data_IF_434750357593
#
_entry.id   IF_434750357593
#
_cell.length_a   1.000
_cell.length_b   1.000
_cell.length_c   1.000
_cell.angle_alpha   90.00
_cell.angle_beta   90.00
_cell.angle_gamma   90.00
#
_symmetry.space_group_name_H-M   'P 1'
#
loop_
_entity.id
_entity.type
_entity.pdbx_description
1 polymer ?
#
# COMPACT_ATOMS: atom_id res chain seq x y z
N UNK A 1 -13.08 -10.46 0.61
CA UNK A 1 -13.37 -9.93 -0.78
C UNK A 1 -13.33 -10.28 -2.20
N UNK A 2 -12.66 -11.79 -2.40
CA UNK A 2 -12.80 -12.39 -3.69
C UNK A 2 -14.35 -12.66 -3.76
N UNK A 3 -15.15 -13.17 -2.87
CA UNK A 3 -16.39 -13.39 -2.92
C UNK A 3 -17.47 -12.46 -3.39
N UNK A 4 -17.03 -11.05 -2.77
CA UNK A 4 -17.52 -9.74 -3.74
C UNK A 4 -17.65 -9.93 -5.21
N UNK A 5 -16.27 -9.99 -5.64
CA UNK A 5 -16.50 -9.68 -7.07
C UNK A 5 -17.15 -11.14 -8.19
N UNK A 6 -17.00 -11.86 -7.24
CA UNK A 6 -17.76 -12.77 -8.06
C UNK A 6 -18.91 -12.71 -7.93
N UNK A 7 -19.77 -12.65 -7.22
CA UNK A 7 -21.18 -11.93 -6.78
C UNK A 7 -21.92 -11.17 -7.68
N UNK A 8 -20.88 -10.56 -8.36
CA UNK A 8 -21.16 -9.28 -9.26
C UNK A 8 -20.72 -9.45 -10.87
N UNK A 9 -20.17 -11.06 -10.98
CA UNK A 9 -20.44 -11.29 -12.23
C UNK A 9 -18.31 -11.73 -13.11
N UNK A 10 -17.92 -11.14 -11.86
CA UNK A 10 -16.71 -11.15 -12.27
C UNK A 10 -15.83 -11.96 -11.70
N UNK A 11 -15.66 -12.97 -12.84
CA UNK A 11 -15.47 -14.71 -12.54
C UNK A 11 -13.49 -13.95 -11.74
N UNK A 12 -13.27 -14.47 -10.49
CA UNK A 12 -12.37 -14.25 -9.87
C UNK A 12 -11.58 -15.52 -9.14
N UNK A 13 -9.93 -15.56 -9.58
CA UNK A 13 -9.27 -16.21 -9.33
C UNK A 13 -8.71 -16.01 -7.65
N UNK A 14 -8.20 -16.64 -6.59
CA UNK A 14 -8.20 -16.38 -5.35
C UNK A 14 -7.79 -17.33 -4.48
N UNK A 15 -6.65 -17.59 -3.73
CA UNK A 15 -6.40 -18.79 -2.88
C UNK A 15 -7.36 -18.88 -1.89
N UNK A 16 -7.72 -20.75 -1.64
CA UNK A 16 -6.86 -21.47 -2.59
C UNK A 16 -7.51 -22.20 -4.10
N UNK A 17 -8.61 -21.65 -4.24
CA UNK A 17 -8.79 -21.45 -5.89
C UNK A 17 -7.84 -20.86 -6.86
N UNK A 18 -6.96 -21.70 -6.88
CA UNK A 18 -5.82 -21.19 -7.73
C UNK A 18 -6.14 -21.94 -9.48
N UNK A 19 -7.13 -22.68 -9.58
CA UNK A 19 -7.49 -23.46 -10.97
C UNK A 19 -8.89 -22.24 -11.27
N UNK A 20 -8.83 -21.66 -12.39
CA UNK A 20 -10.14 -21.01 -12.30
C UNK A 20 -9.66 -20.64 -14.23
N UNK A 21 -10.88 -20.71 -14.49
CA UNK A 21 -10.87 -20.68 -16.30
C UNK A 21 -11.50 -19.10 -16.43
N UNK A 22 -10.51 -18.89 -17.38
CA UNK A 22 -10.84 -17.50 -18.29
C UNK A 22 -11.34 -16.16 -16.21
N UNK A 23 -10.42 -15.89 -15.60
CA UNK A 23 -10.71 -15.18 -14.93
C UNK A 23 -10.65 -14.12 -15.14
N UNK A 24 -11.60 -12.65 -14.91
CA UNK A 24 -11.80 -11.13 -15.00
C UNK A 24 -10.55 -10.76 -14.21
N UNK A 25 -10.79 -10.88 -12.96
CA UNK A 25 -10.28 -10.61 -11.73
C UNK A 25 -9.29 -11.79 -10.64
N UNK A 26 -8.23 -11.19 -10.66
CA UNK A 26 -7.14 -11.79 -9.46
C UNK A 26 -7.25 -11.29 -7.95
N UNK A 27 -7.45 -11.75 -6.91
CA UNK A 27 -7.85 -11.56 -5.33
C UNK A 27 -6.83 -11.75 -5.18
N UNK A 28 -5.37 -11.28 -4.10
CA UNK A 28 -4.61 -11.83 -3.50
C UNK A 28 -3.79 -11.35 -2.55
N UNK A 29 -4.80 -11.79 -1.21
CA UNK A 29 -4.83 -11.17 0.13
C UNK A 29 -3.33 -11.32 0.83
N UNK A 30 -3.10 -9.83 1.40
CA UNK A 30 -1.64 -9.65 2.28
C UNK A 30 -2.39 -9.45 3.56
N UNK A 31 -1.66 -10.21 5.05
CA UNK A 31 -2.35 -10.49 5.87
C UNK A 31 -3.57 -9.41 6.42
N UNK A 32 -4.40 -10.21 6.11
CA UNK A 32 -5.92 -10.26 5.75
C UNK A 32 -6.59 -8.68 5.91
N UNK A 33 -5.28 -7.46 6.25
CA UNK A 33 -5.97 -6.13 6.38
C UNK A 33 -5.84 -5.52 4.96
N UNK A 34 -4.78 -6.26 4.10
CA UNK A 34 -5.10 -5.78 2.62
C UNK A 34 -5.34 -6.52 1.89
N UNK A 35 -5.68 -6.10 0.37
CA UNK A 35 -5.52 -7.03 -0.96
C UNK A 35 -5.20 -6.63 -1.98
N UNK A 36 -4.43 -7.16 -3.12
CA UNK A 36 -3.90 -6.76 -4.23
C UNK A 36 -5.53 -6.93 -5.05
N UNK A 37 -5.86 -6.60 -6.20
CA UNK A 37 -7.00 -6.77 -6.80
C UNK A 37 -6.01 -6.37 -8.54
N UNK A 38 -6.09 -7.70 -9.13
CA UNK A 38 -5.58 -7.80 -10.39
C UNK A 38 -6.34 -7.91 -11.62
N UNK A 39 -6.95 -7.16 -12.62
CA UNK A 39 -7.86 -6.72 -13.36
C UNK A 39 -7.33 -7.46 -14.68
N UNK A 40 -7.75 -9.19 -15.26
CA UNK A 40 -7.05 -9.92 -16.00
C UNK A 40 -7.60 -9.74 -17.64
N UNK A 41 -8.22 -8.53 -17.56
CA UNK A 41 -9.18 -8.18 -18.87
C UNK A 41 -8.16 -8.32 -20.19
N UNK A 42 -7.22 -9.88 -20.85
CA UNK A 42 -5.96 -9.94 -21.45
C UNK A 42 -5.13 -9.15 -21.93
N UNK A 43 -4.28 -8.14 -20.60
CA UNK A 43 -3.29 -7.96 -20.79
C UNK A 43 -2.05 -8.69 -19.49
N UNK A 44 -0.89 -9.30 -20.30
CA UNK A 44 -0.79 -10.26 -19.08
C UNK A 44 0.56 -9.35 -18.63
N UNK A 45 0.22 -8.63 -17.01
CA UNK A 45 1.26 -8.30 -16.93
C UNK A 45 1.22 -6.64 -16.84
N UNK A 46 0.90 -5.96 -17.72
CA UNK A 46 0.43 -4.45 -18.19
C UNK A 46 -0.12 -3.75 -16.93
N UNK A 47 0.06 -2.58 -16.15
CA UNK A 47 -0.76 -2.22 -15.19
C UNK A 47 -1.84 -1.22 -15.97
N UNK A 48 -3.27 -1.32 -15.48
CA UNK A 48 -4.03 -0.48 -15.98
C UNK A 48 -4.09 0.83 -15.09
N UNK A 49 -4.49 1.86 -15.49
CA UNK A 49 -4.76 3.44 -15.10
C UNK A 49 -6.50 3.68 -14.85
N UNK A 50 -6.67 4.50 -13.66
CA UNK A 50 -7.47 5.33 -13.22
C UNK A 50 -8.78 4.68 -14.21
N UNK A 51 -9.13 5.61 -15.49
CA UNK A 51 -10.31 5.47 -16.28
C UNK A 51 -10.32 3.64 -16.68
N UNK A 52 -9.58 3.31 -17.08
CA UNK A 52 -9.21 1.52 -17.92
C UNK A 52 -9.76 0.56 -16.65
N UNK A 53 -9.02 1.07 -15.03
CA UNK A 53 -9.43 0.51 -14.02
C UNK A 53 -11.03 0.42 -13.39
N UNK A 54 -11.58 1.61 -13.76
CA UNK A 54 -13.44 2.10 -13.41
C UNK A 54 -14.26 1.45 -14.02
N UNK A 55 -13.66 1.45 -15.73
CA UNK A 55 -14.26 0.96 -16.95
C UNK A 55 -14.06 -0.75 -16.45
N UNK A 56 -13.06 -1.23 -16.09
CA UNK A 56 -13.04 -3.06 -16.24
C UNK A 56 -14.27 -3.48 -14.81
N UNK A 57 -14.00 -2.49 -14.11
CA UNK A 57 -15.04 -2.82 -12.38
C UNK A 57 -16.52 -2.53 -12.67
N UNK A 58 -16.73 -1.65 -13.60
CA UNK A 58 -18.08 -0.71 -13.60
C UNK A 58 -18.83 -0.38 -12.48
N UNK A 59 -19.73 -0.66 -12.22
CA UNK A 59 -20.66 -0.49 -10.97
C UNK A 59 -19.99 -0.99 -9.66
N UNK A 60 -19.05 -1.88 -9.62
CA UNK A 60 -18.23 -2.96 -8.58
C UNK A 60 -17.29 -1.39 -7.98
N UNK A 61 -17.16 -0.73 -8.59
CA UNK A 61 -15.91 0.57 -8.04
C UNK A 61 -16.57 1.35 -6.85
N UNK A 62 -17.61 2.00 -7.00
CA UNK A 62 -18.62 2.47 -6.37
C UNK A 62 -19.28 1.94 -5.07
N UNK A 63 -19.84 0.25 -5.36
CA UNK A 63 -19.94 -0.56 -4.37
C UNK A 63 -18.86 -0.81 -3.48
N UNK A 64 -17.47 -1.44 -4.05
CA UNK A 64 -16.71 -1.57 -3.11
C UNK A 64 -16.35 -0.23 -2.23
N UNK A 65 -15.91 0.62 -2.67
CA UNK A 65 -15.76 2.16 -2.28
C UNK A 65 -16.54 2.17 -1.37
N UNK A 66 -17.96 2.28 -1.13
CA UNK A 66 -19.09 2.34 0.21
C UNK A 66 -19.28 1.34 0.63
N UNK A 67 -18.14 0.35 0.67
CA UNK A 67 -18.42 -1.00 1.77
C UNK A 67 -17.72 -0.74 3.06
N UNK A 68 -18.74 -1.06 4.46
CA UNK A 68 -18.32 -0.30 5.74
C UNK A 68 -16.82 -0.55 6.06
N UNK A 69 -16.43 -1.89 5.70
CA UNK A 69 -14.62 -2.62 5.88
C UNK A 69 -13.60 -2.34 5.26
N UNK A 70 -13.93 -1.25 4.32
CA UNK A 70 -12.69 -1.11 2.94
C UNK A 70 -12.86 0.90 4.03
N UNK A 71 -11.03 0.63 4.05
CA UNK A 71 -10.35 2.50 4.60
C UNK A 71 -10.33 3.20 3.50
N UNK A 72 -9.59 2.72 2.52
CA UNK A 72 -9.57 3.09 1.45
C UNK A 72 -8.82 2.19 0.25
N UNK A 73 -9.08 2.32 -0.90
CA UNK A 73 -8.40 2.38 -2.12
C UNK A 73 -7.44 2.98 -2.64
N UNK A 74 -6.14 2.30 -2.84
CA UNK A 74 -4.93 3.12 -3.51
C UNK A 74 -4.55 2.43 -5.30
N UNK A 75 -4.37 3.23 -5.91
CA UNK A 75 -4.07 3.36 -7.54
C UNK A 75 -3.21 3.63 -8.13
N UNK A 76 -3.30 3.31 -9.78
CA UNK A 76 -2.40 4.02 -10.50
C UNK A 76 -3.14 5.11 -11.56
N UNK A 77 -3.43 6.05 -11.17
CA UNK A 77 -3.48 7.30 -12.53
C UNK A 77 -2.55 7.61 -13.55
N UNK A 78 -1.71 7.64 -13.39
CA UNK A 78 -0.58 7.65 -14.49
C UNK A 78 0.61 6.98 -13.43
N UNK A 79 1.99 6.99 -14.41
CA UNK A 79 3.55 6.22 -13.87
C UNK A 79 3.59 6.42 -12.88
N UNK A 80 3.16 7.50 -12.16
CA UNK A 80 3.74 8.77 -11.17
C UNK A 80 2.87 9.27 -10.31
N UNK A 81 1.80 9.11 -10.46
CA UNK A 81 0.62 9.70 -10.02
C UNK A 81 -0.32 8.09 -9.27
N UNK A 82 -0.76 8.40 -8.12
CA UNK A 82 -1.42 7.29 -7.35
C UNK A 82 -2.33 8.13 -6.74
N UNK A 83 -3.61 7.50 -6.64
CA UNK A 83 -4.79 7.88 -6.56
C UNK A 83 -5.12 7.32 -5.01
N UNK A 84 -5.78 7.98 -3.75
CA UNK A 84 -6.66 7.29 -2.82
C UNK A 84 -7.78 7.81 -2.61
N UNK A 85 -8.66 6.49 -3.01
CA UNK A 85 -10.47 7.11 -2.65
C UNK A 85 -10.18 6.19 -0.81
N UNK A 86 -11.23 7.15 -0.32
CA UNK A 86 -12.25 6.61 0.82
C UNK A 86 -13.52 7.54 0.68
N UNK A 87 -14.16 6.57 2.14
CA UNK A 87 -15.36 7.45 2.55
C UNK A 87 -14.90 8.96 2.88
N UNK A 88 -13.58 9.50 3.08
CA UNK A 88 -13.10 10.53 3.07
C UNK A 88 -12.54 11.78 1.92
N UNK A 89 -13.36 11.24 1.17
CA UNK A 89 -12.98 11.66 -0.14
C UNK A 89 -11.66 11.00 -1.05
N UNK A 90 -10.75 12.10 -1.79
CA UNK A 90 -10.08 11.70 -2.57
C UNK A 90 -8.59 12.43 -2.90
N UNK A 91 -7.29 11.50 -2.40
CA UNK A 91 -6.02 12.60 -3.04
C UNK A 91 -5.20 11.97 -3.57
N UNK A 92 -4.03 12.62 -4.21
CA UNK A 92 -3.26 11.89 -4.99
C UNK A 92 -1.50 12.15 -4.27
N UNK A 93 -1.14 11.42 -4.74
CA UNK A 93 0.43 11.10 -4.24
C UNK A 93 1.06 11.47 -5.51
N UNK A 94 2.09 12.07 -5.62
CA UNK A 94 2.77 12.58 -6.90
C UNK A 94 4.27 12.63 -6.87
N UNK A 95 4.72 11.52 -7.33
CA UNK A 95 6.49 11.53 -7.66
C UNK A 95 6.70 12.62 -8.99
N UNK A 96 7.50 13.49 -7.82
CA UNK A 96 8.41 14.60 -8.79
C UNK A 96 9.74 14.29 -8.69
N UNK A 97 10.66 15.19 -9.26
CA UNK A 97 11.80 15.64 -9.36
C UNK A 97 12.19 16.24 -7.73
N UNK A 98 12.87 15.51 -7.42
CA UNK A 98 13.63 15.59 -5.15
C UNK A 98 12.12 14.81 -4.41
N UNK A 99 11.60 14.15 -4.85
CA UNK A 99 10.54 13.35 -4.07
C UNK A 99 9.02 13.48 -3.88
N UNK A 100 8.33 12.81 -3.25
CA UNK A 100 7.07 12.78 -2.83
C UNK A 100 6.04 13.91 -2.47
N UNK A 101 4.91 14.39 -3.51
CA UNK A 101 3.67 15.47 -2.74
C UNK A 101 2.71 14.25 -2.84
N UNK A 102 1.77 15.41 -1.70
CA UNK A 102 0.77 14.89 -1.38
C UNK A 102 -0.91 15.98 -1.41
N UNK A 103 -1.49 15.57 -2.26
CA UNK A 103 -2.38 16.62 -3.07
C UNK A 103 -4.52 16.36 -2.60
N UNK A 104 -4.60 16.52 -1.21
CA UNK A 104 -6.10 16.49 -1.42
C UNK A 104 -7.17 16.86 -2.73
N UNK A 105 -7.69 16.40 -2.96
CA UNK A 105 -8.94 16.62 -3.78
C UNK A 105 -10.31 16.82 -3.86
N UNK A 106 -10.73 15.95 -3.08
CA UNK A 106 -12.22 16.16 -2.83
C UNK A 106 -12.55 15.67 -1.00
N UNK A 107 -11.02 15.35 -0.60
CA UNK A 107 -11.28 15.09 0.70
C UNK A 107 -9.13 14.68 1.33
N UNK A 108 -9.31 14.35 2.31
CA UNK A 108 -7.83 14.20 2.56
C UNK A 108 -8.15 12.52 3.34
N UNK A 109 -8.18 11.45 2.64
CA UNK A 109 -8.08 10.28 3.28
C UNK A 109 -7.00 9.76 4.68
N UNK A 110 -5.77 10.37 4.45
CA UNK A 110 -4.74 10.22 5.26
C UNK A 110 -4.55 11.35 6.06
N UNK A 111 -5.57 12.62 6.56
CA UNK A 111 -5.21 13.26 7.23
C UNK A 111 -4.09 14.04 7.18
N UNK A 112 -3.48 14.13 5.94
CA UNK A 112 -1.81 14.88 6.21
C UNK A 112 -2.00 16.66 6.29
N UNK A 113 -2.95 16.84 5.46
CA UNK A 113 -3.52 18.05 4.69
C UNK A 113 -2.25 18.11 3.25
N UNK A 114 -2.15 18.88 2.58
CA UNK A 114 -1.84 19.13 1.48
C UNK A 114 -0.27 19.18 1.65
N UNK A 115 1.15 18.87 0.92
CA UNK A 115 1.90 18.79 0.92
C UNK A 115 2.61 19.04 -0.28
N UNK A 116 3.05 20.04 -0.43
CA UNK A 116 2.78 20.76 -1.59
C UNK A 116 4.22 20.87 -2.57
N UNK A 117 5.45 20.73 -1.43
CA UNK A 117 7.02 20.98 -2.57
C UNK A 117 7.06 19.08 -1.76
N UNK A 118 7.82 18.64 -2.92
CA UNK A 118 8.18 17.18 -2.70
C UNK A 118 9.20 17.44 -1.75
N UNK A 119 8.71 16.29 -0.82
CA UNK A 119 9.50 15.64 0.10
C UNK A 119 10.79 14.60 -0.31
N UNK A 120 11.75 14.27 -0.16
CA UNK A 120 12.80 12.82 -0.25
C UNK A 120 12.14 11.83 0.42
N UNK A 121 12.62 10.78 0.68
CA UNK A 121 11.99 9.58 1.73
C UNK A 121 12.28 9.43 3.27
N UNK A 122 13.22 10.72 3.42
CA UNK A 122 13.35 10.31 4.62
C UNK A 122 12.34 11.79 5.17
N UNK A 123 12.31 12.40 4.44
CA UNK A 123 11.67 13.75 5.06
C UNK A 123 9.89 13.45 4.87
N UNK A 124 9.99 12.61 4.13
CA UNK A 124 8.40 11.85 4.03
C UNK A 124 7.77 11.21 5.11
N UNK A 125 9.11 10.56 5.66
CA UNK A 125 8.44 9.46 6.86
C UNK A 125 8.19 10.25 8.04
N UNK A 126 9.47 11.93 8.10
CA UNK A 126 9.14 11.94 9.25
C UNK A 126 8.12 13.20 9.35
N UNK A 127 7.35 13.93 8.26
CA UNK A 127 6.25 14.61 8.08
C UNK A 127 5.00 13.41 8.19
N UNK A 128 5.06 11.67 8.41
CA UNK A 128 4.31 11.01 7.92
C UNK A 128 4.16 10.15 9.46
N UNK A 129 5.03 10.61 10.50
CA UNK A 129 5.41 9.64 11.01
C UNK A 129 4.11 9.64 12.26
N UNK A 130 3.77 10.65 12.44
CA UNK A 130 2.72 10.95 13.90
C UNK A 130 1.29 10.50 13.42
N UNK A 131 1.45 10.51 12.03
CA UNK A 131 -0.06 10.11 11.42
C UNK A 131 -0.91 8.24 11.88
N UNK A 132 -1.90 8.47 11.32
CA UNK A 132 -2.92 7.06 11.52
C UNK A 132 -1.71 6.23 10.30
N UNK A 133 -0.81 7.01 8.87
CA UNK A 133 -0.68 6.40 8.21
C UNK A 133 1.32 6.54 7.90
N UNK A 134 1.88 6.10 8.95
CA UNK A 134 3.05 6.38 8.96
C UNK A 134 4.05 5.78 7.77
N UNK A 135 4.43 6.37 6.88
CA UNK A 135 5.39 6.19 5.73
C UNK A 135 4.57 5.92 4.42
N UNK A 136 3.09 6.57 4.44
CA UNK A 136 2.62 5.88 3.36
C UNK A 136 2.47 6.10 2.06
N UNK A 137 3.53 7.54 1.42
CA UNK A 137 3.64 8.39 0.59
C UNK A 137 4.92 7.36 0.33
N UNK A 138 5.59 6.76 0.85
CA UNK A 138 6.63 5.85 0.34
C UNK A 138 6.55 4.53 -0.16
N UNK A 139 5.61 3.96 0.86
CA UNK A 139 4.78 2.65 1.11
C UNK A 139 3.97 2.44 -0.53
N UNK A 140 3.23 3.34 -0.66
CA UNK A 140 3.07 3.49 -1.71
C UNK A 140 2.97 3.37 -3.31
N UNK A 141 4.14 4.93 -3.43
CA UNK A 141 5.29 4.88 -4.41
C UNK A 141 5.98 3.55 -4.37
N UNK A 142 7.05 2.56 -3.69
CA UNK A 142 7.42 1.76 -3.89
C UNK A 142 6.69 0.74 -4.05
N UNK A 143 5.03 0.51 -3.48
CA UNK A 143 4.40 -0.80 -3.99
C UNK A 143 3.70 -0.90 -5.40
N UNK A 144 3.95 0.59 -6.03
CA UNK A 144 3.47 0.78 -7.30
C UNK A 144 4.29 0.75 -8.06
N UNK A 145 5.47 0.81 -8.31
CA UNK A 145 6.54 1.11 -8.77
C UNK A 145 7.06 -0.85 -9.14
N UNK A 146 6.67 -1.08 -8.13
CA UNK A 146 7.12 -2.97 -8.18
C UNK A 146 5.65 -3.64 -9.51
N UNK A 147 6.63 -4.28 -10.32
CA UNK A 147 5.89 -4.82 -11.92
C UNK A 147 4.85 -5.99 -11.30
N UNK A 148 5.12 -6.56 -9.67
CA UNK A 148 4.01 -7.79 -9.66
C UNK A 148 2.83 -7.04 -8.75
N UNK A 149 2.99 -5.40 -8.60
CA UNK A 149 1.42 -5.00 -7.50
C UNK A 149 0.24 -4.99 -8.95
N UNK A 150 -0.45 -5.36 -7.66
CA UNK A 150 -2.08 -5.00 -8.48
C UNK A 150 -2.30 -3.21 -9.12
N UNK A 151 -3.36 -3.91 -9.61
CA UNK A 151 -4.00 -2.41 -10.48
C UNK A 151 -4.82 -1.88 -9.17
N UNK A 152 -5.01 -2.08 -8.15
CA UNK A 152 -5.29 -1.65 -7.00
C UNK A 152 -5.26 -2.36 -5.96
N UNK A 153 -4.84 -1.59 -4.79
CA UNK A 153 -4.85 -2.33 -3.40
C UNK A 153 -6.06 -1.68 -2.35
N UNK A 154 -6.33 -2.48 -1.93
CA UNK A 154 -7.70 -2.30 -0.97
C UNK A 154 -7.37 -2.44 0.38
N UNK A 155 -7.24 -1.46 1.07
CA UNK A 155 -7.04 -1.83 2.65
C UNK A 155 -8.41 -1.55 3.38
N UNK A 156 -8.06 -2.59 4.64
CA UNK A 156 -9.38 -2.58 5.37
C UNK A 156 -9.39 -1.64 6.38
N UNK A 157 -10.17 -0.89 6.84
CA UNK A 157 -10.35 -0.48 8.03
C UNK A 157 -9.75 -1.60 9.78
N UNK A 158 -9.37 -0.70 10.70
CA UNK A 158 -8.70 -1.55 11.39
C UNK A 158 -10.45 -2.35 12.54
N UNK A 159 -9.93 -3.98 12.72
CA UNK A 159 -10.90 -4.60 13.50
C UNK A 159 -11.83 -5.46 12.24
N UNK A 160 -11.24 -5.17 10.57
CA UNK A 160 -12.08 -6.14 9.12
C UNK A 160 -11.13 -7.01 9.03
N UNK A 161 -11.27 -7.86 8.28
CA UNK A 161 -10.65 -9.10 7.79
C UNK A 161 -11.45 -8.88 6.49
N UNK A 162 -10.47 -8.80 5.22
CA UNK A 162 -10.43 -9.03 4.17
C UNK A 162 -10.71 -10.57 3.30
N UNK A 163 -10.20 -11.28 4.34
CA UNK A 163 -10.32 -12.65 4.07
C UNK A 163 -11.88 -13.59 4.96
N UNK A 164 -12.86 -13.70 4.32
CA UNK A 164 -14.21 -14.18 5.15
C UNK A 164 -13.97 -15.64 4.90
N UNK A 165 -12.92 -16.18 3.79
CA UNK A 165 -13.56 -17.21 3.36
C UNK A 165 -12.29 -17.98 3.12
N UNK A 166 -11.84 -19.08 3.82
CA UNK A 166 -10.84 -19.99 3.75
C UNK A 166 -9.88 -19.86 4.68
N UNK A 167 -10.13 -19.49 5.73
CA UNK A 167 -9.21 -19.89 7.50
C UNK A 167 -9.21 -20.53 7.79
N UNK A 168 -8.27 -21.65 8.16
CA UNK A 168 -8.72 -23.01 9.30
C UNK A 168 -7.06 -23.35 9.83
N UNK A 169 -6.78 -22.68 11.30
CA UNK A 169 -7.71 -21.95 11.87
C UNK A 169 -8.37 -20.24 11.48
N UNK A 170 -9.04 -20.01 12.06
CA UNK A 170 -9.99 -18.96 12.17
C UNK A 170 -8.69 -18.17 12.54
N UNK A 171 -8.38 -16.84 12.10
CA UNK A 171 -7.61 -15.91 12.73
C UNK A 171 -8.25 -14.88 13.35
N UNK A 172 -7.78 -14.49 14.46
CA UNK A 172 -8.56 -13.31 15.45
C UNK A 172 -7.60 -12.31 15.39
N UNK A 173 -6.71 -11.95 14.82
CA UNK A 173 -5.79 -11.30 14.78
C UNK A 173 -4.51 -10.93 13.07
N UNK A 174 -4.57 -10.09 12.57
CA UNK A 174 -3.26 -10.07 11.70
C UNK A 174 -3.17 -8.52 11.35
N UNK A 175 -2.55 -8.47 10.30
CA UNK A 175 -1.83 -7.03 10.15
C UNK A 175 -1.28 -7.45 8.60
N UNK A 176 -0.79 -6.06 8.29
CA UNK A 176 -0.56 -5.53 6.79
C UNK A 176 -0.96 -4.95 5.95
N UNK A 177 -1.97 -3.54 6.59
CA UNK A 177 -2.19 -2.64 6.39
C UNK A 177 -1.12 -1.60 6.53
N UNK A 178 -1.69 -0.31 5.88
CA UNK A 178 -1.17 0.75 6.06
C UNK A 178 -1.10 1.68 7.75
N UNK A 179 -1.97 1.70 8.28
CA UNK A 179 -2.55 1.50 9.62
C UNK A 179 -1.15 1.75 10.49
N UNK A 180 -1.08 2.06 11.55
CA UNK A 180 0.00 2.82 12.64
C UNK A 180 0.36 1.63 13.34
N UNK A 181 -0.82 0.63 13.73
CA UNK A 181 -0.53 -0.09 14.82
C UNK A 181 -0.03 -1.61 13.76
N UNK A 182 -0.22 -1.48 12.63
CA UNK A 182 0.70 -2.45 11.58
C UNK A 182 2.05 -2.51 10.96
N UNK A 183 2.56 -0.58 11.31
CA UNK A 183 3.75 -0.36 10.74
C UNK A 183 4.72 -0.19 11.82
N UNK A 184 4.50 0.58 12.60
CA UNK A 184 5.18 0.74 14.03
C UNK A 184 5.90 -0.35 14.15
N UNK A 185 6.92 -0.65 14.41
CA UNK A 185 7.42 -1.17 15.37
C UNK A 185 8.96 -1.25 15.90
N UNK A 186 8.92 -1.45 17.09
CA UNK A 186 10.41 -0.99 18.32
C UNK A 186 11.47 -1.36 17.38
N UNK A 187 12.63 -0.01 17.71
CA UNK A 187 14.28 -0.51 17.61
C UNK A 187 14.91 0.24 18.93
N UNK A 188 15.08 -1.30 19.69
CA UNK A 188 15.77 -1.17 20.88
C UNK A 188 17.35 -1.92 20.68
N UNK A 189 18.62 -0.93 20.71
CA UNK A 189 19.97 -1.41 20.67
C UNK A 189 20.69 -0.45 22.05
N UNK A 190 22.14 -1.04 22.23
CA UNK A 190 22.78 -0.18 22.64
C UNK A 190 23.70 0.49 22.60
N UNK A 191 23.78 0.89 21.79
CA UNK A 191 24.81 1.93 20.94
C UNK A 191 24.23 2.88 21.05
N UNK A 192 25.13 4.42 21.24
CA UNK A 192 25.60 5.76 21.13
C UNK A 192 25.55 6.50 19.79
N UNK A 193 24.73 7.39 20.13
CA UNK A 193 25.12 8.51 19.07
C UNK A 193 24.42 8.20 17.69
N UNK A 194 23.20 7.90 18.19
CA UNK A 194 22.17 7.75 17.02
C UNK A 194 21.84 8.72 16.59
N UNK A 195 21.15 8.96 15.19
CA UNK A 195 20.17 10.08 15.20
C UNK A 195 19.00 10.15 15.39
N UNK A 196 17.88 10.92 16.05
CA UNK A 196 16.90 10.68 16.99
C UNK A 196 15.65 10.97 15.85
N UNK A 197 15.87 10.59 14.87
CA UNK A 197 15.22 10.77 13.71
C UNK A 197 14.45 9.23 13.25
N UNK A 198 12.73 9.30 13.16
CA UNK A 198 11.98 7.87 12.18
C UNK A 198 12.68 7.06 11.93
N UNK A 199 13.14 6.01 11.74
CA UNK A 199 14.04 5.09 11.16
C UNK A 199 13.04 4.10 10.68
N UNK A 200 13.58 3.49 9.24
CA UNK A 200 12.98 2.45 8.56
C UNK A 200 13.47 1.33 8.76
N UNK A 201 13.10 -0.20 9.13
CA UNK A 201 13.69 -1.54 9.61
C UNK A 201 14.96 -1.72 8.03
N UNK A 202 14.69 -1.08 6.73
CA UNK A 202 15.86 -0.84 5.86
C UNK A 202 17.12 -0.64 5.98
N UNK A 203 17.23 0.49 7.08
CA UNK A 203 18.24 1.16 7.59
C UNK A 203 18.96 0.60 8.44
N UNK A 204 18.84 -0.37 9.34
CA UNK A 204 19.27 -1.87 9.89
C UNK A 204 20.13 -2.27 9.43
N UNK A 205 20.03 -2.73 7.85
CA UNK A 205 21.28 -3.07 7.24
C UNK A 205 22.78 -2.76 7.23
N UNK A 206 22.45 -1.42 6.50
CA UNK A 206 23.05 -0.28 6.52
C UNK A 206 23.72 0.14 7.83
N UNK A 207 23.17 0.64 8.75
CA UNK A 207 23.76 0.33 10.32
C UNK A 207 24.41 -0.73 10.77
N UNK A 208 24.21 -1.89 10.42
CA UNK A 208 25.23 -2.80 10.96
C UNK A 208 26.36 -2.64 9.79
N UNK A 209 26.35 -3.28 8.63
CA UNK A 209 27.39 -2.95 8.03
C UNK A 209 28.76 -1.93 8.32
N UNK A 210 28.39 -0.63 8.95
CA UNK A 210 28.66 0.58 9.34
C UNK A 210 29.43 -0.26 10.65
N UNK A 211 28.51 -0.69 11.51
CA UNK A 211 29.33 -1.08 12.84
C UNK A 211 30.56 -2.30 12.44
N UNK A 212 30.68 -3.00 12.02
CA UNK A 212 30.85 -3.84 10.93
C UNK A 212 32.22 -3.45 10.17
N UNK A 213 32.82 -2.20 10.27
CA UNK A 213 33.29 -2.00 9.55
C UNK A 213 33.40 -2.07 7.63
N UNK A 214 32.30 -2.48 7.43
CA UNK A 214 32.15 -2.86 5.90
C UNK A 214 31.48 -1.61 5.01
N UNK A 215 31.84 -1.75 4.18
CA UNK A 215 31.46 -0.84 2.89
C UNK A 215 29.85 -1.29 2.74
N UNK A 216 29.39 -0.44 2.42
CA UNK A 216 27.99 -0.39 1.47
C UNK A 216 27.85 -1.08 0.57
N UNK A 217 28.21 -1.79 -0.28
CA UNK A 217 28.22 -2.16 -1.77
C UNK A 217 26.78 -2.32 -2.52
N UNK A 218 26.57 -1.41 -3.79
CA UNK A 218 25.49 -1.41 -4.57
C UNK A 218 24.55 -0.72 -4.01
N UNK A 219 23.59 -0.96 -4.19
CA UNK A 219 22.20 0.09 -3.86
C UNK A 219 21.58 -0.06 -2.58
N UNK A 220 21.82 0.73 -1.81
CA UNK A 220 20.56 0.23 -0.59
C UNK A 220 19.59 1.32 -0.74
N UNK A 221 18.55 0.74 -0.03
CA UNK A 221 17.43 1.66 0.13
C UNK A 221 17.50 2.16 1.72
N UNK A 222 18.34 1.71 2.69
CA UNK A 222 18.64 2.30 3.77
C UNK A 222 19.53 3.47 4.08
N UNK A 223 19.35 4.11 5.42
CA UNK A 223 20.90 4.32 5.46
C UNK A 223 21.06 4.17 6.67
N UNK A 224 22.47 4.80 7.19
CA UNK A 224 23.26 4.35 8.68
C UNK A 224 22.50 5.43 9.20
N UNK A 225 22.16 4.67 10.88
CA UNK A 225 21.41 5.34 11.89
C UNK A 225 22.46 6.29 12.80
N UNK A 226 23.87 5.91 12.19
CA UNK A 226 24.93 6.68 13.11
C UNK A 226 26.28 6.41 12.19
#
# INVERSE_FOLDING_TARGET
>A
MALFYQQRGLNTLYYPVVWKMKPKVSVMISGNASGQVYCLNGRNGVAIFSNELKESLGATWDELLGREEIDFIAYRNAANVYEIESAKGRASIIQKNGGLSYEPKTGDPFGLGRIANPLDRQQSLEATFHSDYPDALVQIDQLFSCSRSGDLVVVAKNGYDLRKSYEWPEHHASHGSLHREHIIVPLIYNQTGWHPRPARTVDLFDTILKWAGKSIEGDSDGQPLC
#
